data_IF_446256939742
#
_entry.id   IF_446256939742
#
_cell.length_a   1.000
_cell.length_b   1.000
_cell.length_c   1.000
_cell.angle_alpha   90.00
_cell.angle_beta   90.00
_cell.angle_gamma   90.00
#
_symmetry.space_group_name_H-M   'P 1'
#
loop_
_entity.id
_entity.type
_entity.pdbx_description
1 polymer ?
#
# COMPACT_ATOMS: atom_id res chain seq x y z
N UNK A 1 -13.75 -11.34 -2.38
CA UNK A 1 -13.67 -9.66 -1.85
C UNK A 1 -12.78 -8.96 -2.84
N UNK A 2 -12.62 -8.76 -3.84
CA UNK A 2 -11.01 -8.05 -4.29
C UNK A 2 -11.06 -7.01 -5.46
N UNK A 3 -12.18 -6.02 -5.46
CA UNK A 3 -11.61 -4.73 -5.97
C UNK A 3 -12.74 -3.63 -5.93
N UNK A 4 -13.65 -3.58 -4.41
CA UNK A 4 -14.34 -2.26 -4.34
C UNK A 4 -14.08 -1.44 -3.54
N UNK A 5 -12.74 -2.18 -2.31
CA UNK A 5 -12.43 -1.04 -1.58
C UNK A 5 -10.97 -0.11 -2.22
N UNK A 6 -10.80 -0.97 -3.19
CA UNK A 6 -9.16 -0.50 -4.08
C UNK A 6 -9.83 1.16 -4.59
N UNK A 7 -11.06 1.12 -5.05
CA UNK A 7 -11.63 2.53 -5.75
C UNK A 7 -11.59 4.10 -5.05
N UNK A 8 -12.19 3.50 -3.24
CA UNK A 8 -11.98 4.68 -2.45
C UNK A 8 -10.77 4.66 -2.03
N UNK A 9 -9.87 4.18 -1.71
CA UNK A 9 -8.63 4.75 -1.35
C UNK A 9 -7.38 5.00 -2.03
N UNK A 10 -7.19 4.58 -3.68
CA UNK A 10 -6.90 5.45 -4.25
C UNK A 10 -7.17 6.46 -5.03
N UNK A 11 -8.55 7.10 -5.02
CA UNK A 11 -9.03 8.58 -5.30
C UNK A 11 -8.56 9.48 -3.71
N UNK A 12 -8.59 8.71 -2.39
CA UNK A 12 -7.93 9.54 -1.02
C UNK A 12 -6.29 9.28 -1.68
N UNK A 13 -5.48 8.82 -2.05
CA UNK A 13 -4.28 8.58 -2.30
C UNK A 13 -3.51 9.78 -3.51
N UNK A 14 -4.73 9.77 -4.62
CA UNK A 14 -4.45 10.22 -5.67
C UNK A 14 -3.63 9.61 -6.32
N UNK A 15 -3.85 7.99 -6.47
CA UNK A 15 -2.98 7.49 -7.42
C UNK A 15 -3.24 6.21 -8.55
N UNK A 16 -2.99 6.26 -9.76
CA UNK A 16 -3.55 5.00 -10.49
C UNK A 16 -3.88 4.04 -10.13
N UNK A 17 -5.02 3.29 -11.15
CA UNK A 17 -5.34 1.93 -10.94
C UNK A 17 -4.11 0.95 -10.54
N UNK A 18 -3.14 1.48 -11.66
CA UNK A 18 -1.76 0.56 -11.66
C UNK A 18 -1.31 0.60 -10.68
N UNK A 19 -0.83 1.63 -10.11
CA UNK A 19 -0.35 2.09 -9.06
C UNK A 19 -0.97 1.28 -7.78
N UNK A 20 -2.25 1.65 -7.48
CA UNK A 20 -2.83 0.77 -6.35
C UNK A 20 -2.53 -1.04 -6.34
N UNK A 21 -2.51 -1.03 -7.48
CA UNK A 21 -3.09 -2.87 -7.97
C UNK A 21 -1.48 -3.18 -7.58
N UNK A 22 -0.19 -1.89 -8.15
CA UNK A 22 1.36 -2.93 -8.06
C UNK A 22 1.76 -2.68 -6.31
N UNK A 23 0.65 -1.52 -5.30
CA UNK A 23 0.66 -1.85 -3.82
C UNK A 23 0.27 -3.30 -3.31
N UNK A 24 -0.65 -3.29 -3.62
CA UNK A 24 -1.66 -4.85 -3.09
C UNK A 24 -0.47 -5.77 -3.50
N UNK A 25 -0.30 -5.78 -4.81
CA UNK A 25 0.55 -7.00 -5.03
C UNK A 25 2.05 -7.14 -4.70
N UNK A 26 2.68 -5.81 -4.13
CA UNK A 26 3.98 -5.90 -3.55
C UNK A 26 4.84 -5.57 -5.09
N UNK A 27 4.58 -5.56 -6.34
CA UNK A 27 5.23 -4.96 -7.38
C UNK A 27 6.02 -3.97 -7.38
N UNK A 28 5.60 -2.65 -6.38
CA UNK A 28 6.09 -1.68 -5.83
C UNK A 28 5.40 -1.33 -4.72
N UNK A 29 6.27 -0.52 -4.12
CA UNK A 29 5.65 -0.09 -2.67
C UNK A 29 5.30 1.44 -2.41
N UNK A 30 4.53 1.85 -1.65
CA UNK A 30 4.30 3.42 -1.76
C UNK A 30 5.49 4.13 -1.45
N UNK A 31 5.39 5.05 -1.94
CA UNK A 31 6.37 6.21 -1.31
C UNK A 31 5.69 6.83 0.08
N UNK A 32 6.83 7.45 0.48
CA UNK A 32 6.93 7.13 2.19
C UNK A 32 5.41 8.44 2.53
N UNK A 33 5.03 9.56 1.93
CA UNK A 33 4.06 10.13 2.20
C UNK A 33 2.83 9.43 1.90
N UNK A 34 3.06 8.98 0.99
CA UNK A 34 1.33 7.61 0.60
C UNK A 34 1.51 6.29 1.75
N UNK A 35 2.45 5.70 1.66
CA UNK A 35 2.53 4.98 3.24
C UNK A 35 2.23 5.90 4.44
N UNK A 36 2.24 7.09 4.96
CA UNK A 36 1.75 7.93 5.86
C UNK A 36 0.43 8.16 5.93
N UNK A 37 -0.51 8.59 4.40
CA UNK A 37 -1.76 8.90 4.33
C UNK A 37 -2.46 7.24 4.30
N UNK A 38 -2.00 6.12 4.07
CA UNK A 38 -2.47 5.01 4.31
C UNK A 38 -2.90 4.13 5.74
N UNK A 39 -1.61 4.67 6.15
CA UNK A 39 -1.72 4.60 7.96
C UNK A 39 -2.62 5.07 8.25
N UNK A 40 -2.94 6.54 7.98
CA UNK A 40 -4.06 7.21 8.53
C UNK A 40 -5.33 6.40 8.20
N UNK A 41 -6.03 5.72 6.82
CA UNK A 41 -6.66 5.63 6.45
C UNK A 41 -7.12 4.24 7.22
N UNK A 42 -6.16 3.16 7.80
CA UNK A 42 -6.27 2.19 8.16
C UNK A 42 -5.83 2.15 9.56
N UNK A 43 -6.08 3.81 10.32
CA UNK A 43 -6.24 4.02 11.85
C UNK A 43 -4.57 3.01 12.56
N UNK A 44 -3.85 2.80 11.82
CA UNK A 44 -2.48 2.03 12.41
C UNK A 44 -1.08 2.85 12.15
N UNK A 45 -0.26 2.24 12.56
CA UNK A 45 1.04 2.78 12.52
C UNK A 45 1.59 2.60 11.16
N UNK A 46 2.70 3.59 10.39
CA UNK A 46 3.07 3.09 9.31
C UNK A 46 4.24 2.03 9.21
N UNK A 47 4.74 1.57 10.14
CA UNK A 47 5.66 0.38 10.76
C UNK A 47 4.62 -0.70 10.44
N UNK A 48 3.18 -0.74 10.76
CA UNK A 48 2.38 -1.45 11.00
C UNK A 48 2.03 -2.45 9.08
N UNK A 49 2.43 -1.25 8.38
CA UNK A 49 2.40 -1.37 6.97
C UNK A 49 3.26 -1.95 6.17
N UNK A 50 4.16 -2.55 6.96
CA UNK A 50 5.53 -3.25 6.33
C UNK A 50 5.79 -4.43 7.69
N UNK A 51 6.26 -5.49 7.16
CA UNK A 51 7.25 -6.09 7.73
C UNK A 51 8.73 -6.37 7.35
N UNK A 52 9.77 -6.49 8.39
CA UNK A 52 11.08 -6.46 8.04
C UNK A 52 11.31 -7.88 7.42
N UNK A 53 11.85 -7.79 6.64
CA UNK A 53 12.18 -9.47 5.31
C UNK A 53 13.69 -9.50 6.00
N UNK A 54 14.03 -10.74 6.51
CA UNK A 54 14.87 -11.34 7.08
C UNK A 54 15.98 -12.29 5.22
N UNK A 55 15.12 -12.19 4.78
CA UNK A 55 15.57 -12.72 3.37
C UNK A 55 14.77 -12.04 2.32
N UNK A 56 15.50 -11.93 1.10
CA UNK A 56 15.49 -11.02 0.07
C UNK A 56 14.53 -12.27 -0.42
N UNK A 57 13.20 -11.83 -0.74
CA UNK A 57 12.22 -12.18 -1.79
C UNK A 57 12.47 -12.61 -2.94
N UNK A 58 13.57 -12.67 -3.17
CA UNK A 58 14.24 -13.01 -4.82
C UNK A 58 15.38 -14.35 -4.46
N UNK A 59 15.52 -14.62 -3.01
CA UNK A 59 16.11 -16.09 -2.85
C UNK A 59 15.39 -17.45 -2.96
#
# INVERSE_FOLDING_TARGET
MSAQYLSPIRQKLNISQNQMSNYVTGKSYPPVDKAFELAKIFDCRVDDLYEVQEKDPAD
#
